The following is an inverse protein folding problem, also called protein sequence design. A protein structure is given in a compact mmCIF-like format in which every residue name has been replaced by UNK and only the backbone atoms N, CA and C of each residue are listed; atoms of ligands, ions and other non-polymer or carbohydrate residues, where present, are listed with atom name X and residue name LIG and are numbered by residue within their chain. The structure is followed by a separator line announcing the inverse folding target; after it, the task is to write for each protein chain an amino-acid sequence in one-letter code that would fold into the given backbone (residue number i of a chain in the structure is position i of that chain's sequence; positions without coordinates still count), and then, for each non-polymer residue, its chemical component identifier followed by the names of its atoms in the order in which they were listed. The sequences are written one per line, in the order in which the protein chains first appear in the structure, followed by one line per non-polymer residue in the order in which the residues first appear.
data_IF_600996750380
#
_entry.id   IF_600996750380
#
_cell.length_a   1.000
_cell.length_b   1.000
_cell.length_c   1.000
_cell.angle_alpha   90.00
_cell.angle_beta   90.00
_cell.angle_gamma   90.00
#
_symmetry.space_group_name_H-M   'P 1'
#
loop_
_entity.id
_entity.type
_entity.pdbx_description
1 polymer ?
#
# COMPACT_ATOMS: atom_id res chain seq x y z
N UNK A 1 -29.18 11.00 18.85
CA UNK A 1 -28.24 11.97 18.88
C UNK A 1 -27.02 10.96 18.39
N UNK A 2 -26.44 11.79 17.85
CA UNK A 2 -25.14 11.69 17.39
C UNK A 2 -23.90 12.06 18.19
N UNK A 3 -23.72 10.80 18.83
CA UNK A 3 -22.88 10.65 20.10
C UNK A 3 -21.38 11.77 19.45
N UNK A 4 -21.10 12.77 19.52
CA UNK A 4 -20.02 13.73 18.91
C UNK A 4 -18.62 12.68 19.70
N UNK A 5 -17.47 12.93 19.24
CA UNK A 5 -16.39 12.48 19.80
C UNK A 5 -15.86 13.38 21.07
N UNK A 6 -15.78 12.33 22.08
CA UNK A 6 -14.96 12.81 23.03
C UNK A 6 -13.80 13.54 23.29
N UNK A 7 -13.36 14.22 24.15
CA UNK A 7 -11.99 15.40 23.95
C UNK A 7 -11.21 14.34 23.94
N UNK A 8 -10.51 13.36 24.11
CA UNK A 8 -9.35 12.90 24.07
C UNK A 8 -9.71 11.85 22.54
N UNK A 9 -10.58 11.66 21.81
CA UNK A 9 -10.63 11.32 20.50
C UNK A 9 -10.69 12.15 19.98
N UNK A 10 -10.83 13.26 20.13
CA UNK A 10 -10.74 14.57 19.18
C UNK A 10 -9.29 15.35 19.39
N UNK A 11 -8.30 14.78 20.34
CA UNK A 11 -7.15 15.15 20.42
C UNK A 11 -6.62 13.90 19.52
N UNK A 12 -6.38 13.06 19.37
CA UNK A 12 -6.53 12.00 18.52
C UNK A 12 -6.25 12.51 17.12
N UNK A 13 -7.71 12.35 16.90
CA UNK A 13 -8.12 12.76 15.36
C UNK A 13 -6.95 13.84 15.32
N UNK A 14 -6.85 14.93 15.76
CA UNK A 14 -5.57 15.95 15.59
C UNK A 14 -4.86 15.55 15.45
N UNK A 15 -4.06 14.94 16.16
CA UNK A 15 -2.65 14.90 16.56
C UNK A 15 -2.25 13.77 14.77
N UNK A 16 -3.18 12.93 14.70
CA UNK A 16 -3.34 12.25 13.62
C UNK A 16 -3.34 13.12 12.13
N UNK A 17 -4.06 13.98 12.23
CA UNK A 17 -4.23 14.45 11.05
C UNK A 17 -3.19 15.53 10.70
N UNK A 18 -2.50 16.04 12.07
CA UNK A 18 -1.02 16.73 12.01
C UNK A 18 0.12 15.92 11.09
N UNK A 19 0.15 14.51 11.67
CA UNK A 19 1.17 13.84 10.87
C UNK A 19 1.14 13.37 9.37
N UNK A 20 -0.30 13.64 9.10
CA UNK A 20 -0.45 13.48 7.49
C UNK A 20 0.52 14.53 6.73
N UNK A 21 0.65 15.57 7.08
CA UNK A 21 1.00 17.24 6.83
C UNK A 21 0.38 17.45 5.22
N UNK A 22 1.16 17.38 4.18
CA UNK A 22 1.02 18.41 2.89
C UNK A 22 0.26 16.81 2.32
N UNK A 23 0.25 15.72 2.72
CA UNK A 23 -0.26 14.85 1.84
C UNK A 23 -1.92 14.48 1.65
N UNK A 24 -2.49 15.67 3.23
CA UNK A 24 -4.43 16.10 3.41
C UNK A 24 -4.21 16.59 2.24
N UNK A 25 -3.68 17.85 1.67
CA UNK A 25 -3.72 18.77 0.31
C UNK A 25 -4.00 18.70 -0.68
N UNK A 26 -3.43 17.22 -1.01
CA UNK A 26 -4.05 16.07 -2.43
C UNK A 26 -5.27 15.73 -2.29
N UNK A 27 -5.71 16.25 -1.37
CA UNK A 27 -7.48 15.46 -1.59
C UNK A 27 -8.59 16.79 -1.02
N UNK A 28 -9.09 17.55 -2.49
CA UNK A 28 -10.11 18.58 -1.52
C UNK A 28 -10.71 18.38 -0.79
N UNK A 29 -11.90 17.49 -1.04
CA UNK A 29 -12.67 16.71 -0.19
C UNK A 29 -12.38 16.29 0.85
N UNK A 30 -11.34 16.27 1.62
CA UNK A 30 -11.06 15.25 2.43
C UNK A 30 -10.87 14.26 2.30
N UNK A 31 -10.49 13.27 3.97
CA UNK A 31 -10.40 11.79 3.76
C UNK A 31 -11.22 11.75 4.61
N UNK A 32 -11.85 10.51 4.56
CA UNK A 32 -12.69 9.98 5.67
C UNK A 32 -11.66 9.28 6.79
N UNK A 33 -12.57 8.96 7.94
CA UNK A 33 -11.54 8.51 9.75
C UNK A 33 -10.91 7.22 9.29
N UNK A 34 -10.98 6.53 8.12
CA UNK A 34 -10.80 4.70 8.09
C UNK A 34 -9.77 5.14 7.64
N UNK A 35 -9.53 6.28 6.36
CA UNK A 35 -8.33 6.51 5.53
C UNK A 35 -7.42 7.46 6.12
N UNK A 36 -7.69 8.28 7.25
CA UNK A 36 -6.84 9.07 8.16
C UNK A 36 -5.99 8.24 8.62
N UNK A 37 -7.11 6.74 9.41
CA UNK A 37 -6.39 5.82 10.66
C UNK A 37 -5.45 4.86 9.68
N UNK A 38 -5.71 4.90 8.73
CA UNK A 38 -4.69 3.88 8.18
C UNK A 38 -3.27 4.48 7.67
N UNK A 39 -3.72 5.65 6.88
CA UNK A 39 -2.10 6.93 7.03
C UNK A 39 -1.78 7.04 8.19
N UNK A 40 -2.67 7.29 8.96
CA UNK A 40 -1.65 7.69 10.17
C UNK A 40 -0.67 6.68 10.94
N UNK A 41 -1.31 5.44 10.97
CA UNK A 41 -0.89 3.71 11.52
C UNK A 41 0.48 3.50 10.60
N UNK A 42 0.31 4.55 9.39
CA UNK A 42 1.89 3.82 8.67
C UNK A 42 2.90 5.46 8.81
N UNK A 43 2.35 6.10 9.16
CA UNK A 43 3.18 7.47 9.84
C UNK A 43 4.19 7.18 10.88
N UNK A 44 3.27 6.27 11.90
CA UNK A 44 3.68 5.72 13.27
C UNK A 44 4.56 4.49 12.89
N UNK A 45 4.78 4.15 11.87
CA UNK A 45 5.91 2.49 11.61
C UNK A 45 4.57 1.32 11.83
N UNK A 46 3.79 1.49 11.96
CA UNK A 46 2.91 0.49 11.61
C UNK A 46 2.03 -0.52 10.68
N UNK A 47 2.54 -1.86 10.39
CA UNK A 47 1.82 -1.96 8.85
C UNK A 47 0.28 -1.94 9.28
N UNK A 48 -0.27 -2.13 8.07
CA UNK A 48 -1.92 -2.17 8.24
C UNK A 48 -2.55 -3.09 7.19
N UNK A 49 -3.76 -3.51 7.58
CA UNK A 49 -4.25 -4.07 6.49
C UNK A 49 -5.83 -3.56 6.56
N UNK A 50 -6.50 -3.08 5.71
CA UNK A 50 -7.89 -2.18 5.32
C UNK A 50 -8.36 -2.89 4.30
N UNK A 51 -9.35 -3.72 5.09
CA UNK A 51 -10.49 -4.05 4.42
C UNK A 51 -12.09 -3.24 4.55
N UNK A 52 -12.38 -3.20 3.35
CA UNK A 52 -13.58 -2.15 2.74
C UNK A 52 -14.46 -2.50 1.82
N UNK A 53 -15.36 -1.73 1.50
CA UNK A 53 -16.20 -2.22 0.19
C UNK A 53 -15.43 -1.50 -1.36
N UNK A 54 -15.39 -2.38 -2.19
CA UNK A 54 -15.23 -1.35 -3.66
C UNK A 54 -15.76 0.41 -3.41
N UNK A 55 -14.72 0.64 -3.78
CA UNK A 55 -15.71 2.51 -4.15
C UNK A 55 -15.41 3.06 -3.10
N UNK A 56 -14.72 2.69 -2.05
CA UNK A 56 -14.56 3.35 -0.62
C UNK A 56 -13.61 4.17 -0.42
N UNK A 57 -12.22 4.00 -1.70
CA UNK A 57 -11.01 4.76 -1.60
C UNK A 57 -9.44 4.23 -0.91
N UNK A 58 -9.78 2.78 -0.70
CA UNK A 58 -8.73 2.17 -0.23
C UNK A 58 -7.17 2.59 -0.26
N UNK A 59 -7.37 3.27 -1.69
CA UNK A 59 -6.23 3.82 -2.89
C UNK A 59 -5.06 4.30 -2.30
N UNK A 60 -6.19 5.55 -1.52
CA UNK A 60 -5.62 6.22 -0.70
C UNK A 60 -4.63 6.12 0.52
N UNK A 61 -5.12 4.56 0.99
CA UNK A 61 -3.39 4.34 1.92
C UNK A 61 -2.75 3.80 1.39
N UNK A 62 -2.43 3.17 -0.16
CA UNK A 62 -1.56 2.66 -0.80
C UNK A 62 -0.53 3.66 -0.82
N UNK A 63 -1.53 4.88 -1.65
CA UNK A 63 -0.44 6.08 -2.20
C UNK A 63 0.21 7.01 -1.19
N UNK A 64 -0.77 7.12 0.21
CA UNK A 64 0.18 7.34 0.94
C UNK A 64 1.38 6.94 1.15
N UNK A 65 1.78 5.49 1.61
CA UNK A 65 2.95 4.44 1.60
C UNK A 65 3.92 5.02 0.37
N UNK A 66 3.36 5.45 -0.88
CA UNK A 66 4.50 5.80 -1.86
C UNK A 66 4.57 7.20 -1.42
N UNK A 67 3.91 8.19 -0.95
CA UNK A 67 4.05 9.69 -1.03
C UNK A 67 5.11 9.40 0.24
N UNK A 68 4.95 8.93 1.20
CA UNK A 68 6.16 8.62 2.46
C UNK A 68 7.53 8.29 2.23
N UNK A 69 7.63 7.42 1.10
CA UNK A 69 9.04 6.13 0.60
C UNK A 69 9.47 7.70 -0.40
N UNK A 70 8.55 8.34 -0.91
CA UNK A 70 9.56 9.48 -1.74
C UNK A 70 9.53 10.92 -0.67
N UNK A 71 9.06 10.79 0.17
CA UNK A 71 9.49 11.75 1.15
C UNK A 71 10.80 11.26 1.92
N UNK A 72 10.96 10.41 1.92
CA UNK A 72 12.14 9.65 2.74
C UNK A 72 13.16 9.55 1.85
N UNK A 73 13.36 9.91 0.73
CA UNK A 73 14.28 8.80 -0.32
C UNK A 73 14.12 7.58 -0.23
N UNK A 74 13.16 6.54 0.13
CA UNK A 74 13.45 5.44 0.28
C UNK A 74 12.31 4.60 -0.93
N UNK A 75 12.82 3.29 -1.21
CA UNK A 75 11.80 2.52 -2.20
C UNK A 75 10.16 2.47 -1.52
N UNK A 76 9.18 2.53 -2.45
CA UNK A 76 7.92 1.33 -2.20
C UNK A 76 7.67 0.31 -3.27
N UNK A 77 7.40 -0.57 -3.50
CA UNK A 77 6.66 -1.43 -3.95
C UNK A 77 5.55 -1.27 -4.18
N UNK A 78 4.71 -1.05 -4.76
CA UNK A 78 3.12 -1.16 -5.36
C UNK A 78 2.85 -2.55 -5.51
N UNK A 79 2.31 -3.55 -5.37
CA UNK A 79 2.08 -4.67 -6.01
C UNK A 79 0.27 -4.83 -6.24
N UNK A 80 -0.44 -5.70 -7.19
CA UNK A 80 -1.25 -5.95 -7.76
C UNK A 80 -1.31 -7.33 -8.13
N UNK A 81 -2.77 -8.05 -7.84
CA UNK A 81 -2.27 -9.66 -8.41
C UNK A 81 -1.97 -10.35 -9.42
N UNK A 82 -2.72 -8.94 -10.51
CA UNK A 82 -2.77 -9.48 -12.43
C UNK A 82 -2.27 -8.11 -13.00
N UNK A 83 -1.53 -8.42 -14.15
CA UNK A 83 -0.45 -7.52 -14.90
C UNK A 83 -1.49 -6.27 -15.43
N UNK A 84 -3.04 -6.56 -15.46
CA UNK A 84 -4.05 -5.69 -16.37
C UNK A 84 -3.54 -4.45 -15.12
N UNK A 85 -4.10 -5.01 -13.77
CA UNK A 85 -4.07 -3.56 -12.58
C UNK A 85 -2.85 -3.23 -12.42
N UNK A 86 -1.51 -4.22 -12.26
CA UNK A 86 -0.44 -3.25 -12.20
C UNK A 86 -0.33 -1.95 -13.45
N UNK A 87 -0.56 -2.24 -14.81
CA UNK A 87 -0.58 -1.41 -15.58
C UNK A 87 -1.14 -0.12 -15.62
N UNK A 88 -2.25 -0.19 -15.10
CA UNK A 88 -2.90 0.67 -14.72
C UNK A 88 -2.84 1.47 -13.89
N UNK A 89 -2.18 0.94 -12.66
CA UNK A 89 -1.83 1.39 -11.86
C UNK A 89 -0.65 2.77 -11.92
N UNK A 90 0.62 1.49 -12.44
CA UNK A 90 1.59 2.42 -13.32
C UNK A 90 1.40 4.07 -13.90
N UNK A 91 0.56 3.87 -14.83
CA UNK A 91 0.24 5.18 -15.71
C UNK A 91 -0.19 5.82 -14.28
N UNK A 92 -0.87 5.76 -13.76
CA UNK A 92 -2.04 6.56 -13.12
C UNK A 92 -0.75 7.14 -12.06
N UNK A 93 -0.05 6.34 -11.04
CA UNK A 93 1.27 6.86 -10.53
C UNK A 93 2.22 8.17 -11.20
N UNK A 94 2.49 7.28 -12.61
CA UNK A 94 3.72 7.81 -13.49
C UNK A 94 2.82 9.16 -13.50
N UNK A 95 1.54 9.31 -14.23
CA UNK A 95 0.74 10.84 -14.37
C UNK A 95 1.35 11.91 -13.21
N UNK A 96 0.96 11.46 -11.88
CA UNK A 96 1.23 11.70 -10.58
C UNK A 96 2.89 12.30 -9.87
N UNK A 97 3.49 11.42 -9.85
CA UNK A 97 4.45 11.52 -9.62
C UNK A 97 5.91 11.61 -10.51
N UNK A 98 5.50 11.75 -12.04
CA UNK A 98 6.61 12.01 -12.99
C UNK A 98 6.93 10.20 -13.36
N UNK A 99 7.45 10.36 -14.95
CA UNK A 99 7.72 9.02 -15.10
C UNK A 99 9.83 8.58 -14.63
N UNK A 100 9.85 9.22 -14.20
CA UNK A 100 11.39 9.23 -13.70
C UNK A 100 11.71 8.48 -12.56
N UNK A 101 10.16 9.01 -11.99
CA UNK A 101 10.65 8.41 -10.28
C UNK A 101 9.57 7.07 -9.97
N UNK A 102 8.25 6.38 -11.27
CA UNK A 102 7.92 5.44 -10.92
C UNK A 102 8.30 4.53 -12.22
N UNK A 103 8.81 3.25 -12.11
CA UNK A 103 8.98 2.28 -13.00
C UNK A 103 7.31 0.88 -12.85
N UNK A 104 7.93 0.14 -13.80
CA UNK A 104 7.13 -1.40 -13.60
C UNK A 104 7.93 -2.51 -14.33
N UNK A 105 7.19 -3.34 -12.97
CA UNK A 105 8.30 -4.40 -13.45
C UNK A 105 6.75 -5.66 -13.05
N UNK A 106 6.73 -6.54 -13.92
CA UNK A 106 5.92 -7.52 -14.68
C UNK A 106 6.31 -8.73 -15.47
N UNK A 107 6.03 -10.18 -15.43
CA UNK A 107 7.11 -11.02 -15.92
C UNK A 107 7.50 -10.91 -17.16
N UNK A 108 6.75 -10.45 -18.41
CA UNK A 108 7.03 -9.42 -19.60
C UNK A 108 7.64 -8.13 -19.84
N UNK A 109 7.42 -6.93 -19.04
CA UNK A 109 7.65 -6.30 -19.34
C UNK A 109 8.52 -5.53 -17.64
N UNK A 110 9.78 -4.65 -18.13
CA UNK A 110 10.16 -3.93 -17.20
C UNK A 110 10.63 -2.27 -17.62
N UNK A 111 10.25 -1.51 -17.26
CA UNK A 111 10.14 -0.53 -16.93
C UNK A 111 11.05 0.61 -15.70
N UNK A 112 12.32 1.37 -16.48
CA UNK A 112 12.86 1.88 -14.87
C UNK A 112 12.29 1.32 -13.66
N UNK A 113 13.33 -0.02 -13.50
CA UNK A 113 12.90 -1.41 -12.35
C UNK A 113 13.65 -0.41 -10.81
N UNK A 114 14.56 0.26 -11.35
CA UNK A 114 15.00 0.90 -10.31
C UNK A 114 14.93 2.15 -9.32
N UNK A 115 13.43 2.49 -10.27
CA UNK A 115 13.07 3.92 -9.40
C UNK A 115 12.84 3.78 -8.31
N UNK A 116 12.34 4.74 -7.52
CA UNK A 116 11.99 4.91 -6.40
C UNK A 116 10.52 3.96 -5.82
N UNK A 117 9.74 4.35 -6.96
CA UNK A 117 8.63 3.71 -6.65
C UNK A 117 8.15 2.69 -8.11
N UNK A 118 8.18 1.52 -7.60
CA UNK A 118 8.01 0.33 -8.83
C UNK A 118 6.46 -0.12 -8.48
N UNK A 119 5.46 -0.34 -9.47
CA UNK A 119 5.10 -1.14 -9.51
C UNK A 119 4.99 -2.76 -10.07
N UNK A 120 4.23 -3.79 -9.69
CA UNK A 120 4.60 -5.18 -9.91
C UNK A 120 3.48 -5.94 -9.53
N UNK A 121 3.29 -7.19 -10.00
CA UNK A 121 2.76 -8.15 -9.75
C UNK A 121 2.91 -8.75 -8.18
N UNK A 122 2.12 -9.71 -7.41
CA UNK A 122 2.59 -10.17 -6.24
C UNK A 122 3.82 -10.74 -6.50
N UNK A 123 3.22 -11.74 -7.32
CA UNK A 123 4.10 -12.40 -7.68
C UNK A 123 5.53 -12.22 -8.10
N UNK A 124 5.92 -11.39 -9.04
CA UNK A 124 7.58 -11.09 -9.07
C UNK A 124 7.98 -10.60 -7.90
N UNK A 125 6.87 -9.76 -7.09
CA UNK A 125 7.58 -9.65 -5.60
C UNK A 125 8.23 -10.90 -4.62
N UNK A 126 7.24 -11.74 -4.78
CA UNK A 126 7.61 -13.05 -4.18
C UNK A 126 9.04 -13.54 -5.26
N UNK A 127 9.13 -13.72 -5.80
CA UNK A 127 9.92 -14.17 -6.74
C UNK A 127 11.84 -13.45 -6.29
N UNK A 128 11.39 -12.33 -6.49
CA UNK A 128 12.59 -10.87 -5.93
C UNK A 128 13.04 -11.62 -4.32
N UNK A 129 12.23 -11.42 -3.45
CA UNK A 129 12.20 -11.89 -1.85
C UNK A 129 13.45 -13.31 -2.31
N UNK A 130 12.70 -15.03 -3.37
CA UNK A 130 13.54 -15.95 -2.66
C UNK A 130 14.79 -15.78 -3.53
N UNK A 131 15.37 -14.67 -4.44
CA UNK A 131 16.12 -14.59 -5.11
C UNK A 131 17.07 -13.55 -4.44
N UNK A 132 16.30 -12.84 -3.42
CA UNK A 132 17.51 -11.88 -2.75
C UNK A 132 17.51 -10.92 -3.62
N UNK A 133 16.85 -10.42 -4.35
CA UNK A 133 17.11 -8.96 -5.42
C UNK A 133 18.10 -8.15 -4.65
N UNK A 134 18.50 -7.50 -5.69
CA UNK A 134 19.78 -6.64 -5.06
C UNK A 134 18.84 -4.80 -5.60
N UNK A 135 17.51 -5.42 -5.89
CA UNK A 135 16.38 -4.40 -6.03
C UNK A 135 15.80 -4.53 -5.05
N UNK A 136 15.54 -4.99 -4.26
CA UNK A 136 15.34 -4.90 -2.76
C UNK A 136 15.72 -4.01 -1.41
N UNK A 137 17.21 -3.67 -2.21
CA UNK A 137 17.66 -2.70 -1.52
C UNK A 137 17.07 -1.23 -1.22
N UNK A 138 17.27 -0.99 0.21
CA UNK A 138 16.56 0.44 0.55
C UNK A 138 15.32 0.51 0.32
N UNK A 139 14.30 -0.71 0.24
CA UNK A 139 12.99 -0.99 0.34
C UNK A 139 12.34 -0.70 1.57
N UNK A 140 11.40 0.06 2.03
CA UNK A 140 10.98 0.38 3.16
C UNK A 140 9.34 0.56 3.16
N UNK A 141 9.23 0.37 2.29
CA UNK A 141 6.96 0.33 2.36
C UNK A 141 6.77 -0.56 1.02
N UNK A 142 6.20 -1.65 1.09
CA UNK A 142 5.00 -2.57 0.13
C UNK A 142 3.55 -2.05 0.42
N UNK A 143 3.02 -1.84 -0.73
CA UNK A 143 1.47 -1.92 -1.02
C UNK A 143 0.78 -3.24 -1.29
N UNK A 144 0.27 -4.19 -0.85
CA UNK A 144 -0.46 -5.38 -1.74
C UNK A 144 -1.66 -4.71 -1.89
N UNK A 145 -2.42 -4.22 -2.91
CA UNK A 145 -3.69 -3.80 -3.63
C UNK A 145 -4.07 -5.28 -3.66
N UNK A 146 -5.13 -5.05 -3.66
CA UNK A 146 -6.59 -5.89 -4.33
C UNK A 146 -6.22 -7.57 -3.71
N UNK A 147 -5.74 -7.59 -2.43
CA UNK A 147 -5.68 -8.93 -1.53
C UNK A 147 -6.28 -10.03 -2.26
N UNK A 148 -7.48 -9.91 -1.90
CA UNK A 148 -9.19 -10.51 -2.17
C UNK A 148 -8.79 -11.35 -3.27
N UNK A 149 -8.20 -11.09 -4.26
CA UNK A 149 -7.89 -11.83 -5.60
C UNK A 149 -6.90 -12.89 -5.36
N UNK A 150 -6.54 -12.83 -4.54
CA UNK A 150 -5.28 -14.03 -3.95
C UNK A 150 -6.05 -14.80 -3.10
N UNK A 151 -6.94 -14.57 -2.49
CA UNK A 151 -7.82 -15.83 -1.76
C UNK A 151 -8.35 -16.89 -2.36
N UNK A 152 -8.24 -16.89 -4.23
CA UNK A 152 -8.12 -18.06 -5.10
C UNK A 152 -7.62 -19.08 -4.46
N UNK A 153 -8.20 -19.99 -4.47
CA UNK A 153 -7.63 -21.61 -4.27
C UNK A 153 -6.14 -21.69 -4.97
N UNK A 154 -6.27 -21.26 -6.29
CA UNK A 154 -5.07 -21.30 -6.94
C UNK A 154 -4.04 -20.26 -6.97
N UNK A 155 -3.47 -19.58 -6.37
CA UNK A 155 -3.11 -17.85 -6.07
C UNK A 155 -2.90 -17.41 -4.32
N UNK A 156 -3.61 -18.68 -3.25
CA UNK A 156 -3.59 -18.24 -2.03
C UNK A 156 -2.12 -18.02 -1.25
N UNK A 157 -1.25 -18.98 -1.96
CA UNK A 157 -0.33 -19.04 -0.92
C UNK A 157 0.69 -17.70 -1.71
N UNK A 158 0.88 -17.31 -2.62
CA UNK A 158 1.23 -16.12 -2.93
C UNK A 158 1.51 -14.75 -2.18
N UNK A 159 0.67 -14.33 -1.75
CA UNK A 159 0.61 -12.62 -0.53
C UNK A 159 1.20 -13.87 1.16
N UNK A 160 0.92 -14.67 1.13
CA UNK A 160 1.85 -15.57 2.65
C UNK A 160 2.93 -15.34 2.54
N UNK A 161 3.46 -15.81 1.15
CA UNK A 161 4.94 -16.56 0.85
C UNK A 161 5.78 -15.11 1.16
N UNK A 162 4.99 -13.33 0.42
CA UNK A 162 5.64 -12.43 0.78
C UNK A 162 5.66 -11.83 1.51
N UNK A 163 4.61 -12.22 2.62
CA UNK A 163 4.60 -11.86 3.96
C UNK A 163 5.46 -12.17 4.78
N UNK A 164 5.88 -13.27 4.53
CA UNK A 164 6.38 -14.54 5.51
C UNK A 164 7.86 -14.14 5.22
N UNK A 165 8.27 -14.27 3.69
CA UNK A 165 9.58 -13.49 3.48
C UNK A 165 9.90 -12.07 3.21
N UNK A 166 9.31 -11.08 3.92
CA UNK A 166 9.44 -9.54 3.67
C UNK A 166 10.29 -9.59 4.95
N UNK A 167 11.54 -8.57 4.32
CA UNK A 167 12.34 -8.14 5.77
C UNK A 167 11.80 -7.27 6.70
N UNK A 168 12.18 -7.63 7.92
CA UNK A 168 11.72 -6.86 9.25
C UNK A 168 12.18 -5.39 8.89
N UNK A 169 11.37 -4.69 9.25
CA UNK A 169 11.46 -3.17 9.19
C UNK A 169 10.87 -2.77 7.84
N UNK A 170 10.38 -3.47 7.27
CA UNK A 170 9.42 -3.39 6.21
C UNK A 170 8.17 -2.54 6.85
N UNK A 171 7.60 -1.62 6.10
CA UNK A 171 6.13 -1.33 6.55
C UNK A 171 5.23 -1.61 5.43
N UNK A 172 3.73 -2.41 5.75
CA UNK A 172 3.04 -3.19 4.81
C UNK A 172 1.98 -2.35 4.89
N UNK A 173 1.32 -1.90 3.67
CA UNK A 173 -0.44 -1.68 3.53
C UNK A 173 -0.65 -2.31 3.07
N UNK A 174 -1.76 -3.71 3.33
CA UNK A 174 -2.56 -4.69 2.32
C UNK A 174 -3.64 -4.16 2.03
N UNK A 175 -4.75 -3.79 1.07
CA UNK A 175 -5.70 -3.11 0.93
C UNK A 175 -6.83 -4.57 0.43
N UNK A 176 -7.65 -4.74 0.60
CA UNK A 176 -8.91 -5.70 0.20
C UNK A 176 -10.17 -5.36 -0.14
N UNK A 177 -11.30 -5.97 -0.64
CA UNK A 177 -11.94 -5.47 -0.66
C UNK A 177 -12.98 -5.98 0.34
N UNK A 178 -13.86 -5.95 1.36
CA UNK A 178 -14.94 -6.53 2.01
C UNK A 178 -15.09 -8.24 1.50
N UNK A 179 -14.74 -9.18 2.00
CA UNK A 179 -15.03 -10.64 2.17
C UNK A 179 -15.50 -11.08 3.47
N UNK A 180 -16.19 -11.78 3.24
CA UNK A 180 -17.10 -12.96 4.03
C UNK A 180 -16.11 -13.23 5.69
N UNK A 181 -14.79 -13.49 5.10
CA UNK A 181 -13.77 -14.24 6.07
C UNK A 181 -12.71 -12.97 6.65
N UNK A 182 -13.06 -11.81 6.29
CA UNK A 182 -11.95 -10.35 6.89
C UNK A 182 -11.20 -10.89 8.04
N UNK A 183 -12.06 -11.47 8.86
CA UNK A 183 -11.23 -11.69 10.28
C UNK A 183 -10.16 -12.76 9.90
N UNK A 184 -10.81 -14.00 8.80
CA UNK A 184 -9.27 -14.67 8.84
C UNK A 184 -7.68 -14.10 8.42
N UNK A 185 -8.05 -13.07 7.50
CA UNK A 185 -6.67 -12.03 6.88
C UNK A 185 -6.41 -10.99 8.00
N UNK A 186 -6.86 -11.06 9.25
CA UNK A 186 -6.26 -10.14 9.97
C UNK A 186 -5.62 -10.93 11.39
N UNK A 187 -5.58 -12.05 11.55
CA UNK A 187 -5.24 -12.93 12.45
C UNK A 187 -3.64 -13.30 11.79
N UNK A 188 -3.27 -13.19 10.75
CA UNK A 188 -1.78 -13.38 10.29
C UNK A 188 -0.68 -12.15 10.05
#
# INVERSE_FOLDING_TARGET
ERGGLSPAERHAAARERAALGDFLELYPFGLDPFQVAGCAALAQGRSVLVAAPTGAGKTVIGEYAVHRALAEGRKCFYTTPIKALSNQKFHDLATRYGADRVGLLTGDNAINSEAPVVIMTTEVLRNMLYANSPTLQGLAYVVMDEVHYLADRFRGAVWEEVIIHLPRGIHLAALSATVSNAEEFGEW
#
